data_IF_900209503053
#
_entry.id   IF_900209503053
#
_cell.length_a   1.000
_cell.length_b   1.000
_cell.length_c   1.000
_cell.angle_alpha   90.00
_cell.angle_beta   90.00
_cell.angle_gamma   90.00
#
_symmetry.space_group_name_H-M   'P 1'
#
loop_
_entity.id
_entity.type
_entity.pdbx_description
1 polymer ?
#
# COMPACT_ATOMS: atom_id res chain seq x y z
N UNK A 1 -46.69 67.96 -31.36
CA UNK A 1 -47.08 66.98 -31.28
C UNK A 1 -46.71 66.39 -31.78
N UNK A 2 -45.72 65.28 -31.77
CA UNK A 2 -45.68 64.38 -30.20
C UNK A 2 -44.67 63.13 -29.95
N UNK A 3 -44.35 63.84 -28.76
CA UNK A 3 -43.83 62.63 -27.79
C UNK A 3 -42.70 61.84 -28.01
N UNK A 4 -41.48 61.75 -27.81
CA UNK A 4 -40.63 61.88 -26.14
C UNK A 4 -41.64 60.82 -25.70
N UNK A 5 -41.71 60.01 -25.87
CA UNK A 5 -41.82 58.37 -25.02
C UNK A 5 -41.24 56.86 -25.14
N UNK A 6 -40.28 57.05 -25.39
CA UNK A 6 -39.62 55.28 -25.47
C UNK A 6 -38.16 55.66 -24.78
N UNK A 7 -37.69 56.20 -24.08
CA UNK A 7 -36.66 56.10 -23.26
C UNK A 7 -37.14 55.79 -21.74
N UNK A 8 -37.09 54.39 -20.94
CA UNK A 8 -37.71 54.01 -20.15
C UNK A 8 -38.75 52.91 -20.41
N UNK A 9 -38.09 51.33 -20.58
CA UNK A 9 -38.79 50.30 -20.35
C UNK A 9 -38.04 49.01 -21.00
N UNK A 10 -36.45 48.81 -21.03
CA UNK A 10 -36.12 47.53 -20.90
C UNK A 10 -34.59 47.31 -20.47
N UNK A 11 -35.18 47.57 -18.83
CA UNK A 11 -34.15 47.29 -17.70
C UNK A 11 -34.54 46.01 -17.38
N UNK A 12 -33.79 45.01 -17.53
CA UNK A 12 -34.00 43.58 -17.15
C UNK A 12 -34.39 42.73 -17.99
N UNK A 13 -32.77 42.01 -19.01
CA UNK A 13 -32.54 40.63 -19.20
C UNK A 13 -31.03 40.47 -18.31
N UNK A 14 -31.29 39.28 -17.41
CA UNK A 14 -30.44 39.46 -16.24
C UNK A 14 -29.25 38.21 -17.47
N UNK A 15 -27.99 38.49 -17.12
CA UNK A 15 -26.87 37.53 -16.28
C UNK A 15 -27.42 36.52 -17.30
N UNK A 16 -26.57 36.56 -18.23
CA UNK A 16 -25.60 35.08 -18.53
C UNK A 16 -24.15 35.27 -18.73
N UNK A 17 -23.37 34.82 -17.42
CA UNK A 17 -21.67 34.29 -17.20
C UNK A 17 -22.46 33.32 -17.36
N UNK A 18 -21.67 32.90 -18.37
CA UNK A 18 -21.17 31.59 -19.15
C UNK A 18 -19.82 31.09 -19.21
N UNK A 19 -19.23 30.64 -17.85
CA UNK A 19 -17.74 30.19 -17.87
C UNK A 19 -17.19 29.51 -18.87
N UNK A 20 -15.55 29.96 -19.30
CA UNK A 20 -14.98 29.10 -19.95
C UNK A 20 -14.56 27.93 -19.23
N UNK A 21 -14.80 26.59 -19.86
CA UNK A 21 -13.81 25.43 -19.46
C UNK A 21 -13.15 25.10 -20.92
N UNK A 22 -12.03 25.36 -21.35
CA UNK A 22 -11.18 24.03 -20.49
C UNK A 22 -10.64 22.60 -21.30
N UNK A 23 -10.26 22.45 -22.09
CA UNK A 23 -9.55 21.87 -22.89
C UNK A 23 -9.64 20.40 -22.97
N UNK A 24 -10.67 19.79 -23.65
CA UNK A 24 -10.90 18.17 -23.19
C UNK A 24 -9.44 17.91 -23.62
N UNK A 25 -8.12 17.39 -23.12
CA UNK A 25 -7.21 16.83 -23.78
C UNK A 25 -6.51 15.46 -22.54
N UNK A 26 -7.67 15.14 -22.59
CA UNK A 26 -7.84 13.84 -21.39
C UNK A 26 -6.65 12.59 -22.39
N UNK A 27 -5.54 12.74 -22.46
CA UNK A 27 -4.19 12.09 -22.77
C UNK A 27 -3.73 10.82 -21.67
N UNK A 28 -4.92 9.48 -21.56
CA UNK A 28 -4.68 8.76 -21.49
C UNK A 28 -3.36 7.84 -20.96
N UNK A 29 -2.35 8.10 -20.25
CA UNK A 29 -1.36 6.78 -19.87
C UNK A 29 -1.80 5.82 -19.06
N UNK A 30 -1.62 4.76 -20.19
CA UNK A 30 -1.76 3.81 -19.42
C UNK A 30 -0.18 3.08 -18.97
N UNK A 31 -0.23 2.67 -17.34
CA UNK A 31 0.95 2.20 -17.01
C UNK A 31 0.75 0.84 -16.36
N UNK A 32 1.79 -0.40 -17.18
CA UNK A 32 1.30 -1.32 -17.15
C UNK A 32 1.18 -2.29 -15.95
N UNK A 33 0.59 -3.39 -15.69
CA UNK A 33 0.72 -4.76 -14.73
C UNK A 33 0.78 -4.96 -13.37
N UNK A 34 0.15 -4.14 -12.80
CA UNK A 34 0.15 -4.75 -11.04
C UNK A 34 -0.57 -5.72 -11.58
N UNK A 35 -0.23 -7.17 -11.51
CA UNK A 35 -1.20 -8.52 -11.29
C UNK A 35 -1.68 -8.48 -9.95
N UNK A 36 -3.00 -8.27 -9.46
CA UNK A 36 -3.53 -8.02 -8.42
C UNK A 36 -3.66 -6.43 -8.15
N UNK A 37 -3.35 -5.56 -8.58
CA UNK A 37 -4.72 -4.11 -8.38
C UNK A 37 -4.06 -3.96 -7.15
N UNK A 38 -2.87 -3.86 -5.61
CA UNK A 38 -2.97 -3.73 -4.32
C UNK A 38 -1.22 -3.30 -4.34
N UNK A 39 -0.76 -2.34 -3.88
CA UNK A 39 0.52 -1.62 -3.70
C UNK A 39 0.74 -2.55 -1.99
N UNK A 40 1.71 -3.29 -2.12
CA UNK A 40 2.44 -4.34 -1.06
C UNK A 40 3.76 -3.93 -0.90
N UNK A 41 4.23 -3.07 -1.71
CA UNK A 41 5.56 -2.52 -1.15
C UNK A 41 5.62 -1.82 0.09
N UNK A 42 6.24 -2.09 0.61
CA UNK A 42 6.18 -0.58 1.80
C UNK A 42 7.13 -1.26 2.91
N UNK A 43 6.82 -0.66 4.12
CA UNK A 43 7.42 -1.39 5.75
C UNK A 43 6.63 -1.82 6.34
N UNK A 44 6.64 -2.66 7.09
CA UNK A 44 5.67 -3.70 8.17
C UNK A 44 6.67 -3.78 9.59
N UNK A 45 6.45 -3.84 10.52
CA UNK A 45 6.57 -4.02 11.73
C UNK A 45 5.56 -5.17 12.14
N UNK A 46 5.78 -6.73 12.77
CA UNK A 46 5.50 -7.51 13.49
C UNK A 46 4.56 -6.75 14.93
N UNK A 47 3.20 -7.13 15.04
CA UNK A 47 2.56 -6.77 16.17
C UNK A 47 2.80 -7.25 17.13
N UNK A 48 4.61 -8.26 17.39
CA UNK A 48 4.52 -9.19 18.71
C UNK A 48 6.24 -9.18 18.59
N UNK A 49 6.76 -9.57 19.86
CA UNK A 49 8.08 -9.81 19.69
C UNK A 49 7.86 -11.13 18.52
N UNK A 50 9.21 -11.50 17.85
CA UNK A 50 9.81 -12.85 17.05
C UNK A 50 10.91 -12.90 17.92
N UNK A 51 11.20 -14.53 18.01
CA UNK A 51 12.30 -15.47 18.80
C UNK A 51 13.08 -14.00 19.85
N UNK A 52 12.48 -13.41 20.64
CA UNK A 52 13.20 -12.60 21.67
C UNK A 52 13.00 -10.61 20.75
N UNK A 53 13.10 -10.95 19.76
CA UNK A 53 13.03 -9.48 18.77
C UNK A 53 12.21 -8.63 18.77
N UNK A 54 12.33 -7.50 18.19
CA UNK A 54 11.15 -6.61 17.55
C UNK A 54 11.87 -6.78 16.44
N UNK A 55 10.66 -7.91 15.26
CA UNK A 55 11.04 -7.54 14.14
C UNK A 55 10.28 -6.80 13.04
N UNK A 56 11.10 -6.16 12.01
CA UNK A 56 10.55 -5.02 10.81
C UNK A 56 10.73 -5.55 9.71
N UNK A 57 10.55 -5.34 8.43
CA UNK A 57 10.82 -5.98 7.24
C UNK A 57 9.99 -4.71 6.20
N UNK A 58 11.32 -4.03 5.23
CA UNK A 58 10.79 -3.24 3.80
C UNK A 58 10.58 -4.11 2.52
N UNK A 59 9.62 -4.26 2.15
CA UNK A 59 9.16 -4.86 0.90
C UNK A 59 9.55 -4.02 -0.38
N UNK A 60 10.89 -3.93 -0.37
CA UNK A 60 11.41 -2.73 -1.77
C UNK A 60 12.21 -3.62 -2.93
N UNK A 61 13.06 -3.08 -4.17
CA UNK A 61 13.38 -3.46 -4.70
C UNK A 61 14.89 -4.41 -4.62
N UNK A 62 15.33 -3.91 -3.25
CA UNK A 62 16.50 -4.16 -2.24
C UNK A 62 15.69 -4.30 -0.73
N UNK A 63 14.83 -5.12 -0.61
CA UNK A 63 14.55 -5.42 1.15
C UNK A 63 15.65 -5.41 1.72
N UNK A 64 14.97 -5.53 2.88
CA UNK A 64 15.84 -5.61 3.88
C UNK A 64 14.73 -6.05 5.28
N UNK A 65 15.82 -6.00 6.08
CA UNK A 65 15.11 -6.61 7.36
C UNK A 65 15.50 -6.36 8.70
N UNK A 66 14.78 -5.76 10.40
CA UNK A 66 15.59 -5.40 11.31
C UNK A 66 14.94 -6.29 12.28
N UNK A 67 15.67 -6.54 13.11
CA UNK A 67 15.41 -7.54 14.36
C UNK A 67 16.37 -6.81 15.55
N UNK A 68 15.58 -6.49 16.70
CA UNK A 68 16.31 -5.24 17.56
C UNK A 68 15.86 -6.07 18.63
N UNK A 69 16.74 -6.52 20.07
CA UNK A 69 16.47 -6.38 21.31
C UNK A 69 17.26 -5.76 21.98
N UNK A 70 17.49 -5.58 23.27
CA UNK A 70 18.20 -5.27 24.58
C UNK A 70 19.76 -4.71 23.99
N UNK A 71 19.92 -5.74 23.49
CA UNK A 71 21.65 -5.80 23.08
C UNK A 71 22.18 -6.62 21.64
N UNK A 72 20.78 -6.75 20.73
CA UNK A 72 21.32 -7.45 19.63
C UNK A 72 20.50 -6.83 18.35
N UNK A 73 21.34 -5.78 17.94
CA UNK A 73 21.20 -5.25 16.51
C UNK A 73 21.50 -5.87 15.53
N UNK A 74 20.31 -6.40 13.89
CA UNK A 74 20.59 -7.51 13.32
C UNK A 74 19.57 -6.21 12.40
N UNK A 75 20.95 -5.87 11.23
CA UNK A 75 20.37 -5.34 9.88
C UNK A 75 20.54 -5.92 8.39
N UNK A 76 19.71 -6.96 8.09
CA UNK A 76 19.82 -8.00 7.16
C UNK A 76 19.21 -7.79 5.77
N UNK A 77 19.39 -8.32 4.54
CA UNK A 77 18.86 -8.50 3.27
C UNK A 77 17.77 -9.36 3.45
N UNK A 78 16.32 -9.24 2.71
CA UNK A 78 15.45 -10.00 2.38
C UNK A 78 15.33 -9.89 1.13
N UNK A 79 14.93 -11.08 0.11
CA UNK A 79 14.13 -11.03 -1.48
C UNK A 79 13.35 -11.19 -0.75
N UNK A 80 12.06 -10.79 -2.01
CA UNK A 80 10.71 -11.16 -2.13
C UNK A 80 9.78 -11.11 -3.36
N UNK A 81 8.74 -11.84 -3.26
CA UNK A 81 8.33 -11.72 -5.02
C UNK A 81 6.21 -12.12 -4.19
N UNK A 82 5.41 -11.46 -5.29
CA UNK A 82 3.96 -12.03 -5.18
C UNK A 82 3.68 -13.09 -6.17
N UNK A 83 3.38 -13.97 -5.54
CA UNK A 83 2.40 -15.18 -6.26
C UNK A 83 1.14 -15.07 -5.90
N UNK A 84 0.34 -14.51 -6.44
CA UNK A 84 -1.35 -14.41 -6.68
C UNK A 84 -1.55 -13.50 -4.96
N UNK A 85 -2.15 -14.22 -4.14
CA UNK A 85 -2.40 -13.43 -2.81
C UNK A 85 -1.27 -13.56 -1.57
N UNK A 86 -0.25 -14.51 -2.35
CA UNK A 86 0.47 -15.09 -0.85
C UNK A 86 2.08 -13.87 -1.45
N UNK A 87 2.62 -13.43 -0.65
CA UNK A 87 3.96 -12.79 -0.45
C UNK A 87 5.02 -13.35 -0.13
N UNK A 88 5.78 -14.25 -0.50
CA UNK A 88 7.14 -15.23 -0.22
C UNK A 88 8.49 -13.94 -0.15
N UNK A 89 8.71 -14.06 0.99
CA UNK A 89 9.91 -13.21 1.62
C UNK A 89 10.80 -14.34 2.27
N UNK A 90 12.12 -14.18 1.48
CA UNK A 90 13.39 -15.13 1.89
C UNK A 90 14.48 -13.86 2.63
N UNK A 91 14.29 -14.64 4.07
CA UNK A 91 15.54 -13.72 5.22
C UNK A 91 16.81 -14.37 4.84
N UNK A 92 17.64 -13.81 4.31
CA UNK A 92 19.49 -14.01 4.68
C UNK A 92 19.67 -13.92 6.00
N UNK A 93 20.86 -14.94 6.39
CA UNK A 93 21.42 -15.02 7.54
C UNK A 93 22.25 -13.57 7.55
N UNK A 94 22.15 -12.96 8.89
CA UNK A 94 22.51 -11.91 8.79
C UNK A 94 23.73 -11.97 10.26
N UNK A 95 24.85 -11.56 10.65
CA UNK A 95 25.06 -11.14 11.66
C UNK A 95 25.06 -10.11 12.24
N UNK A 96 25.13 -9.68 13.73
CA UNK A 96 24.17 -8.91 14.82
C UNK A 96 25.52 -8.68 15.37
N UNK A 97 24.98 -7.52 16.19
CA UNK A 97 25.83 -7.31 17.48
C UNK A 97 25.61 -8.39 18.69
N UNK A 98 27.03 -7.90 19.45
CA UNK A 98 27.14 -8.93 20.08
C UNK A 98 27.20 -10.45 19.98
N UNK A 99 28.25 -11.20 18.78
CA UNK A 99 28.15 -12.42 18.32
C UNK A 99 27.31 -13.36 18.38
N UNK A 100 26.22 -13.00 17.80
CA UNK A 100 25.12 -13.75 17.61
C UNK A 100 24.56 -13.15 16.07
N UNK A 101 24.12 -13.62 15.35
CA UNK A 101 23.38 -13.81 14.13
C UNK A 101 21.87 -13.85 13.95
N UNK A 102 20.93 -13.59 12.83
CA UNK A 102 19.88 -13.74 12.39
C UNK A 102 19.81 -14.82 11.73
N UNK A 103 19.23 -16.16 12.54
CA UNK A 103 19.53 -16.94 11.41
C UNK A 103 18.43 -16.78 9.63
N UNK A 104 18.88 -17.35 8.66
CA UNK A 104 17.71 -17.31 7.42
C UNK A 104 16.57 -17.94 7.70
N UNK A 105 15.53 -17.53 6.87
CA UNK A 105 14.07 -17.78 7.10
C UNK A 105 13.29 -17.50 6.16
N UNK A 106 12.53 -18.35 5.81
CA UNK A 106 11.11 -18.21 4.78
C UNK A 106 9.98 -17.54 5.69
N UNK A 107 9.56 -16.63 5.18
CA UNK A 107 8.14 -16.01 5.51
C UNK A 107 7.15 -15.87 4.33
N UNK A 108 5.89 -16.40 5.20
CA UNK A 108 4.91 -16.23 3.89
C UNK A 108 3.58 -15.54 4.70
N UNK A 109 3.38 -14.23 3.89
CA UNK A 109 2.52 -13.37 4.05
C UNK A 109 1.09 -13.03 3.46
N UNK A 110 -0.06 -13.60 3.51
CA UNK A 110 -0.84 -12.58 3.12
C UNK A 110 -1.48 -11.11 3.69
N UNK A 111 -2.22 -10.47 2.55
CA UNK A 111 -2.91 -9.03 2.89
C UNK A 111 -3.87 -8.98 3.56
N UNK A 112 -4.07 -9.06 4.81
CA UNK A 112 -5.53 -8.48 5.47
C UNK A 112 -5.94 -7.37 5.36
N UNK A 113 -6.29 -7.21 4.42
CA UNK A 113 -7.56 -6.25 4.33
C UNK A 113 -8.34 -6.21 2.47
N UNK A 114 -7.85 -7.03 1.17
CA UNK A 114 -8.62 -7.34 0.47
C UNK A 114 -10.33 -7.44 -0.04
N UNK A 115 -10.47 -8.16 0.42
CA UNK A 115 -12.03 -8.52 0.79
C UNK A 115 -12.44 -7.86 0.92
N UNK A 116 -12.60 -6.85 1.91
CA UNK A 116 -13.46 -5.72 2.06
C UNK A 116 -13.40 -4.76 1.08
N UNK A 117 -12.39 -4.46 0.70
CA UNK A 117 -12.73 -3.20 -0.15
C UNK A 117 -13.00 -3.52 -1.65
N UNK A 118 -12.93 -4.87 -2.33
CA UNK A 118 -13.16 -5.27 -3.42
C UNK A 118 -14.48 -5.31 -3.59
N UNK A 119 -15.19 -6.11 -2.45
CA UNK A 119 -16.75 -5.85 -2.36
C UNK A 119 -17.24 -4.52 -2.34
N UNK A 120 -16.68 -3.71 -1.93
CA UNK A 120 -17.23 -2.48 -1.53
C UNK A 120 -16.99 -1.71 -3.43
N UNK A 121 -16.19 -2.23 -3.79
CA UNK A 121 -16.00 -1.43 -5.53
C UNK A 121 -16.73 -2.40 -6.52
N UNK A 122 -17.13 -3.40 -6.29
CA UNK A 122 -17.84 -4.63 -7.25
C UNK A 122 -19.24 -4.26 -7.17
N UNK A 123 -19.96 -4.10 -6.02
CA UNK A 123 -21.37 -3.62 -4.89
C UNK A 123 -21.73 -1.74 -4.67
N UNK A 124 -20.52 -1.44 -4.85
CA UNK A 124 -21.09 0.23 -4.45
C UNK A 124 -21.14 1.19 -5.88
N UNK A 125 -22.21 1.02 -6.43
CA UNK A 125 -22.02 1.98 -7.86
C UNK A 125 -22.15 3.64 -7.98
N UNK A 126 -20.96 4.07 -8.01
CA UNK A 126 -20.54 5.23 -8.54
C UNK A 126 -19.86 5.98 -9.32
N UNK A 127 -20.14 6.39 -11.08
CA UNK A 127 -19.74 6.63 -11.96
C UNK A 127 -18.80 7.74 -10.87
N UNK A 128 -17.07 7.90 -11.04
CA UNK A 128 -16.33 8.56 -10.81
C UNK A 128 -14.75 7.88 -11.31
N UNK A 129 -14.59 8.27 -12.44
CA UNK A 129 -13.28 8.61 -12.86
C UNK A 129 -11.86 8.63 -11.62
N UNK A 130 -11.83 7.59 -10.96
CA UNK A 130 -10.17 7.54 -9.86
C UNK A 130 -10.14 6.08 -9.82
N UNK A 131 -9.10 6.34 -10.23
CA UNK A 131 -8.09 4.69 -10.28
C UNK A 131 -7.59 4.73 -9.26
N UNK A 132 -8.47 3.98 -7.96
CA UNK A 132 -7.87 4.35 -6.79
C UNK A 132 -6.82 2.70 -6.10
N UNK A 133 -5.47 2.36 -6.55
CA UNK A 133 -4.85 1.29 -6.22
C UNK A 133 -4.91 0.96 -5.11
N UNK A 134 -5.41 0.33 -4.12
CA UNK A 134 -5.19 -0.24 -2.52
C UNK A 134 -4.62 -0.51 -2.30
N UNK A 135 -4.05 0.29 -1.18
CA UNK A 135 -2.19 0.04 -0.09
C UNK A 135 -2.56 -1.06 0.50
N UNK A 136 -2.03 -2.01 0.70
CA UNK A 136 -1.98 -3.33 2.07
C UNK A 136 -1.91 -2.56 3.09
N UNK A 137 -2.11 -2.30 4.06
CA UNK A 137 -1.85 -1.83 5.65
C UNK A 137 -1.32 -2.76 6.15
N UNK A 138 -2.16 -4.07 5.74
CA UNK A 138 -1.41 -5.40 7.28
C UNK A 138 -1.80 -6.58 6.16
N UNK A 139 -0.44 -7.20 6.66
CA UNK A 139 0.08 -8.97 6.40
C UNK A 139 -0.33 -9.53 7.45
N UNK A 140 -0.25 -10.63 7.21
CA UNK A 140 -0.97 -12.09 7.94
C UNK A 140 0.19 -13.34 7.73
N UNK A 141 1.08 -12.62 8.28
CA UNK A 141 2.71 -13.88 8.06
C UNK A 141 2.47 -15.14 8.85
N UNK A 142 3.52 -16.32 8.51
CA UNK A 142 3.94 -17.04 8.88
C UNK A 142 5.69 -17.19 8.84
N UNK A 143 6.21 -16.99 10.04
CA UNK A 143 7.70 -17.38 9.91
C UNK A 143 8.16 -18.90 9.67
N UNK A 144 8.71 -19.36 8.96
CA UNK A 144 9.28 -20.38 9.01
C UNK A 144 10.67 -20.36 8.94
N UNK A 145 11.47 -20.52 10.62
CA UNK A 145 13.04 -20.95 10.62
C UNK A 145 13.49 -21.20 10.15
N UNK A 146 14.62 -21.03 9.72
CA UNK A 146 15.89 -22.54 9.12
C UNK A 146 16.57 -23.08 10.09
N UNK A 147 16.16 -23.15 11.53
CA UNK A 147 16.73 -23.58 12.66
C UNK A 147 16.24 -24.40 12.99
N UNK A 148 16.96 -25.89 13.22
CA UNK A 148 16.18 -27.10 13.65
C UNK A 148 15.55 -26.85 14.64
N UNK A 149 14.63 -27.52 15.08
CA UNK A 149 13.92 -27.53 16.23
C UNK A 149 13.09 -26.71 16.83
N UNK A 150 13.42 -25.77 16.01
CA UNK A 150 12.64 -24.09 16.09
C UNK A 150 11.02 -24.45 15.77
N UNK A 151 9.90 -23.96 16.16
CA UNK A 151 8.40 -23.84 15.65
C UNK A 151 8.44 -22.44 14.89
N UNK A 152 7.81 -22.39 13.62
CA UNK A 152 6.85 -21.65 13.19
C UNK A 152 6.40 -20.82 13.94
N UNK A 153 6.34 -19.43 14.11
CA UNK A 153 5.37 -18.59 14.26
C UNK A 153 4.51 -17.58 13.38
N UNK A 154 3.35 -17.53 13.64
CA UNK A 154 2.52 -16.51 12.95
C UNK A 154 2.27 -14.82 13.68
N UNK A 155 2.09 -14.23 12.89
CA UNK A 155 2.28 -12.57 13.41
C UNK A 155 1.52 -12.04 12.36
N UNK A 156 1.24 -10.61 13.10
CA UNK A 156 0.29 -9.50 11.76
C UNK A 156 1.76 -8.88 11.47
N UNK A 157 1.67 -8.39 10.42
CA UNK A 157 3.04 -7.09 10.13
C UNK A 157 2.09 -5.97 9.53
N UNK A 158 1.89 -4.93 10.59
CA UNK A 158 1.19 -3.77 10.32
C UNK A 158 2.50 -2.21 10.10
N UNK A 159 2.14 -2.17 8.36
CA UNK A 159 2.45 -0.78 7.71
C UNK A 159 2.97 0.31 8.57
N UNK A 160 3.91 0.93 8.61
CA UNK A 160 4.52 2.07 9.28
C UNK A 160 5.10 3.08 8.40
#
# INVERSE_FOLDING_TARGET
MSHYFAILAFLVTCIFSGAAMAQDANTRVFVPDAPNGAIIAGCYRADRVLYGANFSFCLERRGSYQARASNVRCEGRLNWAVSGRDVSIDLRRQSCTGNVAWAAANVTCRPQSLLDKILTEIFGGANKERVLVPQVNSLRCTYHPSVPGTRSQTFVAKRF
#
